data_IF_688013652732
#
_entry.id   IF_688013652732
#
_cell.length_a   1.000
_cell.length_b   1.000
_cell.length_c   1.000
_cell.angle_alpha   90.00
_cell.angle_beta   90.00
_cell.angle_gamma   90.00
#
_symmetry.space_group_name_H-M   'P 1'
#
loop_
_entity.id
_entity.type
_entity.pdbx_description
1 polymer ?
#
# COMPACT_ATOMS: atom_id res chain seq x y z
N UNK A 1 -4.64 3.39 25.46
CA UNK A 1 -3.50 3.67 24.40
C UNK A 1 -3.45 4.49 23.55
N UNK A 2 -2.89 5.63 23.30
CA UNK A 2 -2.64 6.83 22.26
C UNK A 2 -2.37 6.38 21.41
N UNK A 3 -2.73 6.37 19.64
CA UNK A 3 -1.83 6.25 18.35
C UNK A 3 -1.95 7.62 17.64
N UNK A 4 -1.04 7.96 17.74
CA UNK A 4 -0.62 9.80 16.61
C UNK A 4 -0.83 9.23 15.13
N UNK A 5 -1.38 9.07 13.68
CA UNK A 5 -1.28 9.13 12.68
C UNK A 5 -1.22 10.04 11.82
N UNK A 6 -0.61 10.58 10.60
CA UNK A 6 -0.37 11.57 9.96
C UNK A 6 1.04 11.24 8.58
N UNK A 7 1.55 12.84 8.36
CA UNK A 7 2.46 12.96 7.31
C UNK A 7 3.68 12.70 7.88
N UNK A 8 4.75 12.12 6.97
CA UNK A 8 5.91 11.98 8.02
C UNK A 8 6.26 13.67 8.48
N UNK A 9 5.98 14.76 8.35
CA UNK A 9 6.58 15.98 9.28
C UNK A 9 5.49 16.15 10.29
N UNK A 10 4.79 15.27 10.87
CA UNK A 10 3.83 15.03 11.93
C UNK A 10 5.01 14.98 13.22
N UNK A 11 5.71 14.35 13.23
CA UNK A 11 6.88 13.98 13.99
C UNK A 11 7.84 15.15 14.32
N UNK A 12 8.56 15.40 13.23
CA UNK A 12 9.08 16.53 13.76
C UNK A 12 8.64 17.65 14.44
N UNK A 13 7.17 17.98 14.03
CA UNK A 13 6.63 19.04 14.52
C UNK A 13 6.17 18.93 16.17
N UNK A 14 6.01 17.80 16.20
CA UNK A 14 5.75 17.11 17.52
C UNK A 14 7.06 17.18 18.70
N UNK A 15 8.11 16.78 17.85
CA UNK A 15 8.88 17.35 18.68
C UNK A 15 9.54 18.78 18.88
N UNK A 16 9.12 19.92 17.98
CA UNK A 16 9.04 21.45 18.16
C UNK A 16 8.56 21.80 19.24
N UNK A 17 7.29 21.24 19.33
CA UNK A 17 5.87 21.89 20.04
C UNK A 17 6.30 21.25 21.57
N UNK A 18 7.00 20.32 22.09
CA UNK A 18 7.57 20.18 23.05
C UNK A 18 8.23 19.07 23.23
N UNK A 19 9.21 19.28 24.51
CA UNK A 19 10.51 18.91 24.91
C UNK A 19 10.33 17.30 25.53
N UNK A 20 11.10 16.75 24.80
CA UNK A 20 10.87 15.22 24.99
C UNK A 20 9.96 14.12 24.76
N UNK A 21 8.88 15.35 23.71
CA UNK A 21 8.01 14.13 23.23
C UNK A 21 8.67 12.91 22.11
N UNK A 22 9.86 13.44 21.52
CA UNK A 22 10.26 12.39 20.66
C UNK A 22 10.89 10.97 21.38
N UNK A 23 11.24 10.87 23.13
CA UNK A 23 11.17 9.43 24.09
C UNK A 23 9.68 9.06 24.57
N UNK A 24 8.17 9.73 24.32
CA UNK A 24 7.18 9.78 24.42
C UNK A 24 6.54 8.35 23.96
N UNK A 25 6.97 8.83 22.95
CA UNK A 25 6.77 7.41 21.93
C UNK A 25 7.24 6.96 20.91
N UNK A 26 6.34 5.74 20.60
CA UNK A 26 7.42 4.94 19.60
C UNK A 26 6.80 5.58 17.77
N UNK A 27 7.98 5.76 17.45
CA UNK A 27 7.74 6.11 15.66
C UNK A 27 7.74 5.03 15.08
N UNK A 28 6.58 5.26 13.78
CA UNK A 28 6.95 3.84 12.82
C UNK A 28 7.03 4.54 11.67
N UNK A 29 7.06 4.61 10.54
CA UNK A 29 7.36 5.27 9.46
C UNK A 29 6.23 3.96 8.25
N UNK A 30 5.31 4.21 8.15
CA UNK A 30 4.95 3.61 6.69
C UNK A 30 5.40 3.55 5.48
N UNK A 31 6.02 2.88 4.96
CA UNK A 31 6.84 2.76 3.27
C UNK A 31 5.69 2.47 2.78
N UNK A 32 6.17 2.69 1.22
CA UNK A 32 5.37 2.02 -0.29
C UNK A 32 6.04 0.48 0.17
N UNK A 33 5.18 -0.23 -1.16
CA UNK A 33 5.52 -1.38 -0.36
C UNK A 33 6.90 -1.88 -1.65
N UNK A 34 7.96 -2.70 -1.27
CA UNK A 34 8.87 -2.85 -2.53
C UNK A 34 7.98 -3.70 -3.79
N UNK A 35 8.59 -4.09 -5.05
CA UNK A 35 8.46 -4.84 -5.87
C UNK A 35 7.57 -6.44 -5.62
N UNK A 36 8.55 -7.23 -4.69
CA UNK A 36 8.17 -8.27 -4.47
C UNK A 36 6.84 -8.23 -3.61
N UNK A 37 6.76 -7.50 -2.58
CA UNK A 37 5.34 -7.27 -1.45
C UNK A 37 4.22 -6.80 -2.37
N UNK A 38 4.43 -5.72 -3.50
CA UNK A 38 3.50 -5.44 -4.31
C UNK A 38 2.96 -6.50 -5.28
N UNK A 39 4.02 -7.05 -6.05
CA UNK A 39 3.25 -8.56 -6.66
C UNK A 39 2.91 -9.30 -5.81
N UNK A 40 3.34 -9.46 -4.49
CA UNK A 40 2.59 -9.93 -3.30
C UNK A 40 1.04 -9.74 -3.45
N UNK A 41 1.18 -8.32 -2.98
CA UNK A 41 -0.66 -7.49 -2.82
C UNK A 41 -1.19 -7.64 -3.91
N UNK A 42 -1.01 -8.34 -5.41
CA UNK A 42 -1.68 -8.22 -6.40
C UNK A 42 -2.21 -10.04 -6.01
N UNK A 43 -1.31 -10.59 -6.23
CA UNK A 43 -1.29 -11.92 -6.72
C UNK A 43 -2.13 -12.81 -5.51
N UNK A 44 -1.86 -12.66 -4.06
CA UNK A 44 -2.47 -13.06 -3.13
C UNK A 44 -4.10 -12.96 -3.05
N UNK A 45 -4.40 -12.31 -3.29
CA UNK A 45 -6.34 -11.81 -3.21
C UNK A 45 -6.71 -12.74 -4.61
N UNK A 46 -6.03 -12.32 -5.97
CA UNK A 46 -6.34 -13.19 -6.95
C UNK A 46 -6.35 -14.36 -7.15
N UNK A 47 -4.92 -15.54 -6.36
CA UNK A 47 -4.84 -16.35 -6.01
C UNK A 47 -5.69 -17.21 -5.35
N UNK A 48 -6.51 -16.35 -4.03
CA UNK A 48 -7.40 -17.20 -3.07
C UNK A 48 -8.31 -17.56 -3.90
N UNK A 49 -9.17 -18.84 -3.04
CA UNK A 49 -9.71 -19.97 -3.95
C UNK A 49 -11.69 -19.68 -4.63
N UNK A 50 -11.60 -18.00 -4.71
CA UNK A 50 -13.13 -17.41 -5.14
C UNK A 50 -12.73 -16.35 -6.35
N UNK A 51 -11.55 -16.07 -6.99
CA UNK A 51 -11.16 -15.58 -7.66
C UNK A 51 -11.54 -15.67 -9.31
N UNK A 52 -12.50 -15.55 -10.13
CA UNK A 52 -13.08 -15.88 -11.46
C UNK A 52 -11.40 -15.56 -12.62
N UNK A 53 -11.00 -14.30 -11.92
CA UNK A 53 -10.06 -13.77 -13.27
C UNK A 53 -8.16 -14.18 -12.78
N UNK A 54 -7.62 -14.29 -13.89
CA UNK A 54 -6.46 -14.38 -13.88
C UNK A 54 -5.39 -13.30 -13.93
N UNK A 55 -4.12 -12.69 -13.92
CA UNK A 55 -3.73 -11.66 -14.13
C UNK A 55 -2.39 -12.22 -14.99
N UNK A 56 -1.88 -11.81 -16.14
CA UNK A 56 -0.62 -12.13 -16.61
C UNK A 56 0.25 -11.38 -15.93
N UNK A 57 1.32 -11.76 -15.80
CA UNK A 57 3.10 -11.37 -15.35
C UNK A 57 3.22 -10.09 -16.25
N UNK A 58 3.00 -9.70 -17.02
CA UNK A 58 2.96 -8.39 -17.78
C UNK A 58 1.84 -7.94 -17.15
N UNK A 59 0.93 -8.18 -17.32
CA UNK A 59 -0.60 -7.24 -16.21
C UNK A 59 0.02 -6.86 -14.32
N UNK A 60 0.54 -7.45 -14.13
CA UNK A 60 1.09 -7.73 -12.60
C UNK A 60 2.14 -6.72 -12.44
N UNK A 61 3.40 -6.91 -13.37
CA UNK A 61 4.50 -5.98 -14.00
C UNK A 61 3.99 -4.47 -14.12
N UNK A 62 3.04 -4.27 -15.01
CA UNK A 62 2.27 -3.17 -15.04
C UNK A 62 1.58 -1.87 -14.08
N UNK A 63 1.03 -3.36 -13.41
CA UNK A 63 0.10 -2.31 -11.71
C UNK A 63 1.22 -2.07 -11.07
N UNK A 64 2.47 -2.73 -10.78
CA UNK A 64 3.52 -2.54 -9.83
C UNK A 64 3.87 -1.16 -10.19
N UNK A 65 4.19 -1.34 -11.95
CA UNK A 65 4.85 0.18 -11.96
C UNK A 65 4.48 1.28 -11.99
N UNK A 66 3.01 1.05 -12.36
CA UNK A 66 2.46 2.56 -12.41
C UNK A 66 1.88 2.62 -10.74
N UNK A 67 1.50 1.74 -10.39
CA UNK A 67 1.40 2.35 -8.25
C UNK A 67 2.64 2.85 -8.05
N UNK A 68 4.05 2.53 -8.57
CA UNK A 68 4.87 2.56 -7.36
C UNK A 68 5.27 2.03 -6.03
N UNK A 69 4.32 0.91 -5.65
CA UNK A 69 4.42 0.52 -4.62
C UNK A 69 3.74 1.04 -3.61
N UNK A 70 2.45 1.69 -4.07
CA UNK A 70 1.95 2.62 -2.74
C UNK A 70 0.32 1.79 -2.40
N UNK A 71 -0.04 1.35 -0.83
CA UNK A 71 -0.79 0.52 -1.34
C UNK A 71 -2.16 1.08 -1.73
N UNK A 72 -2.81 2.08 -1.69
CA UNK A 72 -4.00 2.76 -2.17
C UNK A 72 -3.74 2.59 -3.68
N UNK A 73 -2.82 2.74 -4.81
CA UNK A 73 -2.77 2.66 -5.86
C UNK A 73 -3.11 1.78 -6.59
N UNK A 74 -1.95 0.46 -6.07
CA UNK A 74 -2.28 -0.88 -6.14
C UNK A 74 -3.73 -1.60 -5.99
N UNK A 75 -4.51 -1.14 -4.79
CA UNK A 75 -6.13 -1.52 -4.91
C UNK A 75 -6.55 -0.94 -6.20
N UNK A 76 -6.36 0.16 -6.10
CA UNK A 76 -7.15 0.98 -7.20
C UNK A 76 -6.77 0.69 -8.61
N UNK A 77 -5.43 0.25 -8.90
CA UNK A 77 -5.53 -0.01 -10.46
C UNK A 77 -6.21 -1.47 -10.35
N UNK A 78 -6.08 -2.10 -9.43
CA UNK A 78 -6.26 -3.29 -9.49
C UNK A 78 -8.00 -3.47 -9.89
N UNK A 79 -8.71 -2.90 -8.85
CA UNK A 79 -10.17 -2.64 -8.90
C UNK A 79 -10.40 -2.33 -10.39
N UNK A 80 -9.82 -1.44 -10.73
CA UNK A 80 -10.31 -1.31 -12.53
C UNK A 80 -9.60 -2.23 -13.53
N UNK A 81 -8.78 -2.81 -13.38
CA UNK A 81 -8.33 -3.81 -14.07
C UNK A 81 -9.40 -5.12 -14.18
N UNK A 82 -9.44 -5.60 -12.73
CA UNK A 82 -10.49 -6.26 -12.83
C UNK A 82 -11.59 -5.93 -13.21
N UNK A 83 -12.46 -4.69 -12.84
CA UNK A 83 -13.91 -4.33 -13.59
C UNK A 83 -13.76 -4.72 -15.45
N UNK A 84 -12.63 -4.07 -15.71
CA UNK A 84 -12.09 -4.07 -17.12
C UNK A 84 -12.14 -5.81 -17.69
N UNK A 85 -11.43 -6.62 -17.10
CA UNK A 85 -11.44 -8.37 -17.26
C UNK A 85 -12.61 -9.18 -16.75
N UNK A 86 -13.87 -8.59 -16.18
CA UNK A 86 -15.26 -9.18 -15.46
C UNK A 86 -15.73 -9.18 -17.25
N UNK A 87 -16.18 -10.34 -17.71
CA UNK A 87 -17.11 -10.87 -18.74
C UNK A 87 -17.93 -10.13 -18.59
N UNK A 88 -18.72 -9.16 -19.11
CA UNK A 88 -20.12 -8.89 -19.61
C UNK A 88 -21.50 -9.82 -19.49
#
# INVERSE_FOLDING_TARGET
MLILTGLPTLFPKLVDSRTFAERMFRVVFLKKLNEKDSENAILKPINSNRCPIKFTDESVALITKHSGGYPYFIQFICRETYDAFLPK
#
